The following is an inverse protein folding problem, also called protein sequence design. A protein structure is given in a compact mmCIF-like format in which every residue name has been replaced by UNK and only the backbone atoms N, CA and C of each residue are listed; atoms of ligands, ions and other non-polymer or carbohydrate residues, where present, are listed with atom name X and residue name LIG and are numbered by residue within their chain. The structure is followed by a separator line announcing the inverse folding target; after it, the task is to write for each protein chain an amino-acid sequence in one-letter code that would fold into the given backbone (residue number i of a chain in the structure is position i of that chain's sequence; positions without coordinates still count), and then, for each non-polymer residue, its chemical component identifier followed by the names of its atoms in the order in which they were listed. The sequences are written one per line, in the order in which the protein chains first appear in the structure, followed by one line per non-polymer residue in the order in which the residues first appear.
data_IF_630442715837
#
_entry.id   IF_630442715837
#
_cell.length_a   1.000
_cell.length_b   1.000
_cell.length_c   1.000
_cell.angle_alpha   90.00
_cell.angle_beta   90.00
_cell.angle_gamma   90.00
#
_symmetry.space_group_name_H-M   'P 1'
#
loop_
_entity.id
_entity.type
_entity.pdbx_description
1 polymer ?
#
# COMPACT_ATOMS: atom_id res chain seq x y z
N UNK A 1 -7.32 15.86 9.42
CA UNK A 1 -9.13 14.93 9.36
C UNK A 1 -9.49 14.16 10.12
N UNK A 2 -10.91 13.72 10.36
CA UNK A 2 -11.12 12.74 11.50
C UNK A 2 -11.06 11.70 11.23
N UNK A 3 -11.32 10.81 11.98
CA UNK A 3 -10.89 9.14 11.23
C UNK A 3 -12.42 8.62 10.66
N UNK A 4 -11.79 7.59 9.74
CA UNK A 4 -13.07 7.19 8.76
C UNK A 4 -14.29 6.24 9.91
N UNK A 5 -15.54 6.62 9.76
CA UNK A 5 -16.54 5.97 10.50
C UNK A 5 -17.14 4.45 9.66
N UNK A 6 -16.39 4.57 8.39
CA UNK A 6 -17.05 3.66 7.69
C UNK A 6 -16.00 2.63 7.30
N UNK A 7 -16.06 1.38 6.91
CA UNK A 7 -15.05 0.59 6.37
C UNK A 7 -15.67 0.70 4.45
N UNK A 8 -15.14 0.98 3.72
CA UNK A 8 -15.10 0.59 2.27
C UNK A 8 -15.24 -0.38 2.20
N UNK A 9 -16.73 -0.16 0.49
CA UNK A 9 -17.49 -1.53 0.21
C UNK A 9 -16.22 -2.88 0.05
N UNK A 10 -15.46 -2.51 -0.45
CA UNK A 10 -14.42 -3.74 -1.14
C UNK A 10 -13.70 -4.22 0.06
N UNK A 11 -13.02 -3.44 1.23
CA UNK A 11 -12.34 -3.90 2.08
C UNK A 11 -13.33 -5.04 2.77
N UNK A 12 -14.75 -4.37 3.03
CA UNK A 12 -15.36 -5.02 4.04
C UNK A 12 -15.98 -6.08 3.23
N UNK A 13 -16.17 -6.87 1.97
CA UNK A 13 -16.56 -7.59 1.71
C UNK A 13 -15.19 -9.00 1.60
N UNK A 14 -14.02 -8.03 1.49
CA UNK A 14 -12.58 -9.20 2.33
C UNK A 14 -12.74 -9.47 3.44
N UNK A 15 -12.84 -8.88 4.11
CA UNK A 15 -13.19 -9.28 5.44
C UNK A 15 -14.75 -10.06 6.12
N UNK A 16 -15.47 -9.77 5.24
CA UNK A 16 -16.81 -10.91 5.70
C UNK A 16 -16.45 -12.58 4.94
N UNK A 17 -15.06 -12.25 3.75
CA UNK A 17 -14.73 -13.44 3.13
C UNK A 17 -13.73 -13.89 4.25
N UNK A 18 -13.13 -13.91 5.29
CA UNK A 18 -12.49 -14.11 6.29
C UNK A 18 -10.86 -13.32 6.15
N UNK A 19 -10.84 -12.01 5.50
CA UNK A 19 -9.40 -12.08 5.19
C UNK A 19 -9.25 -11.15 6.77
N UNK A 20 -7.89 -10.94 6.72
CA UNK A 20 -7.52 -10.24 8.31
C UNK A 20 -6.84 -8.77 7.41
N UNK A 21 -6.95 -7.71 8.29
CA UNK A 21 -6.92 -6.64 7.62
C UNK A 21 -5.18 -6.32 8.44
N UNK A 22 -3.98 -6.85 8.05
CA UNK A 22 -2.71 -6.18 7.99
C UNK A 22 -1.66 -5.08 8.27
N UNK A 23 -2.70 -4.29 7.57
CA UNK A 23 -2.29 -2.83 7.70
C UNK A 23 -2.44 -2.22 6.44
N UNK A 24 -1.62 -0.45 6.38
CA UNK A 24 -2.24 0.17 5.27
C UNK A 24 -0.77 0.61 4.80
N UNK A 25 -0.95 0.57 3.42
CA UNK A 25 0.08 0.66 2.70
C UNK A 25 0.91 2.32 2.21
N UNK A 26 1.96 2.74 1.80
CA UNK A 26 2.30 3.83 1.53
C UNK A 26 2.17 3.75 0.12
N UNK A 27 1.71 5.14 -0.22
CA UNK A 27 0.99 5.27 -1.61
C UNK A 27 1.85 7.09 -2.39
N UNK A 28 2.07 7.15 -3.66
CA UNK A 28 2.64 8.64 -3.86
C UNK A 28 1.19 9.18 -3.37
N UNK A 29 1.64 10.50 -2.94
CA UNK A 29 1.10 11.62 -2.99
C UNK A 29 -0.66 11.49 -3.44
N UNK A 30 -1.62 11.61 -2.95
CA UNK A 30 -2.89 11.62 -3.79
C UNK A 30 -2.97 10.84 -4.91
N UNK A 31 -2.11 9.64 -5.02
CA UNK A 31 -2.01 8.98 -6.09
C UNK A 31 -1.25 9.88 -7.72
N UNK A 32 -0.55 10.90 -7.25
CA UNK A 32 -0.43 11.42 -8.38
C UNK A 32 0.94 11.68 -8.40
N UNK A 33 1.72 10.17 -9.25
CA UNK A 33 2.79 9.83 -9.64
C UNK A 33 3.16 8.38 -9.75
N UNK A 34 3.41 8.08 -10.67
CA UNK A 34 4.13 6.61 -10.85
C UNK A 34 4.91 5.66 -10.51
N UNK A 35 6.00 6.75 -9.64
CA UNK A 35 7.42 6.40 -9.11
C UNK A 35 7.48 5.41 -7.80
N UNK A 36 6.13 5.89 -6.87
CA UNK A 36 6.41 5.16 -5.67
C UNK A 36 6.83 5.95 -4.72
N UNK A 37 7.06 7.82 -4.80
CA UNK A 37 7.76 8.21 -3.63
C UNK A 37 6.88 8.67 -2.94
N UNK A 38 7.25 9.75 -2.05
CA UNK A 38 6.47 10.35 -1.34
C UNK A 38 7.20 11.27 -0.09
N UNK A 39 6.96 12.38 -0.39
CA UNK A 39 7.56 13.78 0.70
C UNK A 39 7.43 13.47 1.81
N UNK A 40 6.91 13.13 2.60
CA UNK A 40 6.49 12.85 3.95
C UNK A 40 6.17 11.19 4.20
N UNK A 41 6.99 10.54 3.44
CA UNK A 41 6.76 9.25 4.21
C UNK A 41 8.21 8.69 3.59
N UNK A 42 8.97 7.13 4.43
CA UNK A 42 10.08 7.01 3.28
C UNK A 42 9.36 6.07 2.06
N UNK A 43 9.99 5.85 1.02
CA UNK A 43 10.34 5.02 0.40
C UNK A 43 9.85 3.48 0.27
N UNK A 44 9.28 2.82 0.20
CA UNK A 44 8.98 0.97 0.37
C UNK A 44 10.02 0.52 -0.48
N UNK A 45 10.62 -0.49 -0.16
CA UNK A 45 12.37 -0.98 -0.96
C UNK A 45 11.20 -2.08 -2.02
N UNK A 46 11.76 -2.14 -2.92
CA UNK A 46 11.82 -3.02 -4.13
C UNK A 46 12.34 -3.95 -3.36
N UNK A 47 11.54 -5.70 -3.51
CA UNK A 47 12.52 -6.34 -2.49
C UNK A 47 13.40 -7.39 -4.43
N UNK A 48 12.82 -7.19 -5.46
CA UNK A 48 13.32 -7.98 -6.36
C UNK A 48 14.61 -6.77 -7.07
N UNK A 49 15.01 -5.74 -6.94
CA UNK A 49 15.89 -4.48 -6.98
C UNK A 49 15.79 -3.28 -5.86
N UNK A 50 16.66 -3.78 -4.70
CA UNK A 50 16.57 -2.74 -3.58
C UNK A 50 16.92 -1.57 -3.95
N UNK A 51 18.00 -0.87 -4.50
CA UNK A 51 17.95 0.19 -5.10
C UNK A 51 17.45 0.97 -5.82
N UNK A 52 16.41 -0.03 -6.54
CA UNK A 52 14.89 0.91 -7.95
C UNK A 52 14.15 1.11 -7.10
N UNK A 53 12.75 2.40 -7.48
CA UNK A 53 11.89 2.40 -7.10
C UNK A 53 11.05 0.75 -7.57
N UNK A 54 10.05 1.14 -6.44
CA UNK A 54 9.11 -0.01 -6.41
C UNK A 54 8.06 0.42 -7.88
N UNK A 55 7.52 1.35 -8.13
CA UNK A 55 6.48 2.26 -9.03
C UNK A 55 5.28 2.35 -7.87
N UNK A 56 4.79 3.17 -8.97
CA UNK A 56 3.37 3.65 -7.80
C UNK A 56 2.49 3.81 -8.94
N UNK A 57 1.07 4.41 -8.52
CA UNK A 57 1.12 5.12 -6.58
C UNK A 57 1.07 3.93 -5.81
N UNK A 58 0.39 2.45 -6.20
CA UNK A 58 0.05 1.44 -5.39
C UNK A 58 1.39 0.89 -4.70
N UNK A 59 2.74 1.77 -4.25
CA UNK A 59 3.90 1.51 -4.42
C UNK A 59 4.17 0.71 -3.05
N UNK A 60 3.80 0.79 -1.37
CA UNK A 60 3.70 0.13 -0.62
C UNK A 60 3.08 -1.60 -0.57
N UNK A 61 1.85 -1.40 -1.51
CA UNK A 61 0.73 -3.07 -1.79
C UNK A 61 2.03 -3.84 -2.63
N UNK A 62 2.93 -3.20 -3.74
CA UNK A 62 3.58 -3.90 -4.38
C UNK A 62 4.88 -4.09 -3.35
N UNK A 63 5.31 -3.73 -2.82
CA UNK A 63 6.16 -3.77 -1.88
C UNK A 63 6.49 -4.96 -0.92
N UNK A 64 4.32 -5.04 -0.23
CA UNK A 64 4.76 -5.76 0.98
C UNK A 64 3.90 -7.03 0.40
N UNK A 65 3.77 -7.07 -0.97
CA UNK A 65 2.96 -8.86 -1.56
C UNK A 65 4.34 -9.16 -2.04
N UNK A 66 5.38 -8.29 -2.62
CA UNK A 66 6.35 -9.14 -3.26
C UNK A 66 7.67 -9.46 -2.29
N UNK A 67 7.55 -8.83 -0.88
CA UNK A 67 8.11 -9.02 0.15
C UNK A 67 7.39 -10.28 0.93
N UNK A 68 6.28 -10.73 0.67
CA UNK A 68 5.68 -11.93 1.45
C UNK A 68 5.14 -11.23 2.99
N UNK A 69 5.08 -9.60 2.74
CA UNK A 69 4.22 -9.47 4.15
C UNK A 69 2.68 -9.62 4.47
N UNK A 70 2.10 -9.41 3.24
CA UNK A 70 0.65 -10.28 3.05
C UNK A 70 0.32 -10.97 1.60
N UNK A 71 -0.87 -11.68 1.52
CA UNK A 71 -0.78 -12.45 0.56
C UNK A 71 -1.70 -11.92 -1.13
#
# INVERSE_FOLDING_TARGET
ASPASATAPAVQALLDSGARFVGKTQTDELAFSLMGLNAHFPSPVNPAAPDRVTGGSSSGSAAAVAGGLAD
#
